data_IF_013145186911
#
_entry.id   IF_013145186911
#
_cell.length_a   1.000
_cell.length_b   1.000
_cell.length_c   1.000
_cell.angle_alpha   90.00
_cell.angle_beta   90.00
_cell.angle_gamma   90.00
#
_symmetry.space_group_name_H-M   'P 1'
#
loop_
_entity.id
_entity.type
_entity.pdbx_description
1 polymer ?
#
# COMPACT_ATOMS: atom_id res chain seq x y z
N UNK A 1 19.20 17.33 -21.32
CA UNK A 1 17.62 17.89 -21.68
C UNK A 1 16.60 16.96 -21.32
N UNK A 2 16.46 16.00 -21.88
CA UNK A 2 15.12 14.86 -21.98
C UNK A 2 14.95 14.41 -20.88
N UNK A 3 15.69 14.61 -19.68
CA UNK A 3 14.97 14.11 -18.21
C UNK A 3 14.34 15.59 -17.51
N UNK A 4 14.64 16.88 -18.06
CA UNK A 4 13.68 17.45 -17.28
C UNK A 4 12.71 17.97 -18.03
N UNK A 5 12.46 17.73 -19.43
CA UNK A 5 11.11 17.42 -19.85
C UNK A 5 10.36 16.57 -19.10
N UNK A 6 10.71 15.65 -18.95
CA UNK A 6 9.93 14.57 -18.45
C UNK A 6 9.79 14.69 -17.03
N UNK A 7 10.29 15.34 -15.66
CA UNK A 7 10.54 15.91 -14.42
C UNK A 7 10.51 17.45 -14.55
N UNK A 8 10.16 17.78 -14.44
CA UNK A 8 9.71 19.55 -14.74
C UNK A 8 10.62 20.23 -13.71
N UNK A 9 10.09 19.34 -12.46
CA UNK A 9 9.99 20.06 -10.98
C UNK A 9 11.52 19.23 -10.02
N UNK A 10 13.03 19.40 -10.23
CA UNK A 10 13.99 18.18 -10.10
C UNK A 10 14.08 18.98 -8.16
N UNK A 11 14.47 17.71 -7.61
CA UNK A 11 14.41 18.37 -6.16
C UNK A 11 16.23 19.37 -6.40
N UNK A 12 15.95 20.66 -5.47
CA UNK A 12 17.19 21.36 -5.62
C UNK A 12 17.60 20.95 -3.96
N UNK A 13 17.16 20.40 -2.99
CA UNK A 13 17.83 19.84 -2.09
C UNK A 13 18.11 18.39 -1.65
N UNK A 14 18.88 18.71 -0.75
CA UNK A 14 19.58 17.16 -0.41
C UNK A 14 18.23 16.53 0.71
N UNK A 15 17.10 16.94 1.03
CA UNK A 15 16.25 16.81 2.08
C UNK A 15 15.05 16.17 1.23
N UNK A 16 14.87 17.27 -0.60
CA UNK A 16 13.60 17.29 -0.99
C UNK A 16 13.97 15.84 -1.89
N UNK A 17 15.40 15.52 -2.06
CA UNK A 17 15.91 14.55 -2.71
C UNK A 17 15.45 13.06 -2.21
N UNK A 18 15.63 13.59 -0.92
CA UNK A 18 15.54 12.45 0.12
C UNK A 18 13.97 12.08 -0.06
N UNK A 19 13.05 13.08 0.32
CA UNK A 19 11.82 13.12 0.07
C UNK A 19 11.41 12.34 -1.22
N UNK A 20 11.59 13.07 -2.12
CA UNK A 20 11.48 12.13 -3.16
C UNK A 20 11.95 10.58 -3.90
N UNK A 21 12.68 10.08 -2.88
CA UNK A 21 13.39 8.68 -3.16
C UNK A 21 12.23 7.70 -2.13
N UNK A 22 12.36 8.32 -0.84
CA UNK A 22 11.04 7.89 -0.40
C UNK A 22 9.74 7.61 -0.65
N UNK A 23 9.08 8.24 -1.73
CA UNK A 23 8.20 8.29 -2.22
C UNK A 23 8.23 7.40 -3.26
N UNK A 24 9.64 7.47 -4.22
CA UNK A 24 9.61 6.31 -5.26
C UNK A 24 9.68 5.13 -4.65
N UNK A 25 10.56 4.52 -3.66
CA UNK A 25 10.03 3.42 -2.89
C UNK A 25 8.68 3.06 -2.38
N UNK A 26 7.75 4.20 -1.41
CA UNK A 26 6.20 4.11 -1.50
C UNK A 26 5.88 3.52 -2.50
N UNK A 27 5.80 3.93 -3.44
CA UNK A 27 5.20 3.51 -4.87
C UNK A 27 5.81 2.03 -5.26
N UNK A 28 6.68 1.98 -5.18
CA UNK A 28 7.58 0.43 -5.26
C UNK A 28 6.69 -0.80 -4.64
N UNK A 29 6.96 -0.18 -3.11
CA UNK A 29 6.42 -0.76 -2.04
C UNK A 29 4.65 -1.29 -2.14
N UNK A 30 4.12 -0.25 -2.35
CA UNK A 30 2.44 -0.49 -2.87
C UNK A 30 2.24 -1.07 -3.81
N UNK A 31 2.77 -1.11 -5.21
CA UNK A 31 2.86 -1.68 -6.70
C UNK A 31 2.91 -4.01 -5.81
N UNK A 32 4.29 -3.46 -5.51
CA UNK A 32 4.66 -5.27 -4.84
C UNK A 32 3.97 -5.76 -3.88
N UNK A 33 2.86 -5.12 -2.86
CA UNK A 33 2.20 -5.22 -2.32
C UNK A 33 0.57 -5.93 -3.05
N UNK A 34 0.43 -5.28 -4.38
CA UNK A 34 -0.81 -6.03 -5.00
C UNK A 34 0.05 -7.39 -5.66
N UNK A 35 1.08 -8.01 -5.30
CA UNK A 35 1.38 -9.06 -5.93
C UNK A 35 1.32 -10.16 -4.61
N UNK A 36 1.53 -9.80 -3.69
CA UNK A 36 1.75 -10.50 -2.24
C UNK A 36 0.46 -11.27 -1.96
N UNK A 37 0.46 -12.28 -2.23
CA UNK A 37 -0.64 -13.80 -1.78
C UNK A 37 -0.42 -13.63 -0.11
N UNK A 38 0.49 -13.42 0.04
CA UNK A 38 0.06 -13.71 2.09
C UNK A 38 -0.49 -12.19 3.03
N UNK A 39 -1.12 -12.50 2.88
CA UNK A 39 -2.18 -11.36 3.55
C UNK A 39 -1.17 -10.83 4.28
N UNK A 40 -0.76 -11.05 5.87
CA UNK A 40 -0.37 -10.47 7.04
C UNK A 40 1.25 -9.50 6.63
N UNK A 41 0.99 -10.34 5.07
CA UNK A 41 2.53 -10.02 4.98
C UNK A 41 2.36 -8.84 3.81
N UNK A 42 1.17 -8.54 2.80
CA UNK A 42 0.51 -7.78 1.94
C UNK A 42 0.42 -6.34 2.98
N UNK A 43 -0.42 -6.79 3.85
CA UNK A 43 -1.22 -5.79 4.81
C UNK A 43 0.14 -4.49 5.44
N UNK A 44 1.22 -5.23 5.80
CA UNK A 44 2.01 -4.26 6.55
C UNK A 44 3.30 -4.24 5.26
N UNK A 45 3.21 -4.14 4.09
CA UNK A 45 3.94 -3.30 3.23
C UNK A 45 3.04 -2.40 2.56
N UNK A 46 1.80 -2.49 2.58
CA UNK A 46 0.35 -1.58 2.06
C UNK A 46 0.85 -0.61 3.18
N UNK A 47 0.99 -0.64 4.15
CA UNK A 47 1.06 -0.08 5.48
C UNK A 47 2.36 1.23 5.57
N UNK A 48 3.67 0.20 5.42
CA UNK A 48 4.83 1.06 5.28
C UNK A 48 4.45 2.33 3.84
N UNK A 49 3.86 1.15 2.86
CA UNK A 49 4.74 1.97 1.21
C UNK A 49 3.28 3.38 1.25
N UNK A 50 2.36 2.97 1.94
CA UNK A 50 1.27 4.35 2.06
C UNK A 50 2.16 5.48 3.19
N UNK A 51 2.75 5.51 4.35
CA UNK A 51 3.09 5.81 4.91
C UNK A 51 4.36 7.04 4.27
N UNK A 52 5.14 5.94 3.77
CA UNK A 52 6.11 6.80 2.74
C UNK A 52 5.68 7.85 1.76
N UNK A 53 4.20 7.69 0.99
CA UNK A 53 3.40 8.24 0.11
C UNK A 53 2.86 9.65 0.96
N UNK A 54 2.49 9.12 2.26
CA UNK A 54 1.75 10.15 3.07
C UNK A 54 2.85 11.48 3.43
N UNK A 55 4.26 11.11 3.94
CA UNK A 55 5.16 12.11 4.21
C UNK A 55 5.54 12.71 2.80
N UNK A 56 5.35 11.98 1.49
CA UNK A 56 5.48 13.04 0.10
C UNK A 56 4.28 13.86 0.31
N UNK A 57 2.74 13.23 0.43
CA UNK A 57 1.74 14.15 0.48
C UNK A 57 1.48 15.36 1.23
N UNK A 58 2.35 15.19 1.98
CA UNK A 58 2.95 16.08 3.63
C UNK A 58 3.15 17.11 2.52
N UNK A 59 4.83 16.66 2.08
CA UNK A 59 5.51 17.71 2.09
C UNK A 59 5.06 18.64 0.88
N UNK A 60 4.58 17.82 -0.32
CA UNK A 60 3.54 18.70 -1.45
C UNK A 60 2.24 19.63 -0.89
N UNK A 61 2.35 19.11 0.00
CA UNK A 61 0.94 20.04 0.49
C UNK A 61 -0.35 19.69 0.06
N UNK A 62 -0.56 18.78 -0.76
CA UNK A 62 -1.96 18.09 -1.47
C UNK A 62 -2.91 17.05 -0.50
N UNK A 63 -3.68 17.82 -0.11
CA UNK A 63 -5.13 17.54 0.79
C UNK A 63 -5.52 16.08 0.19
N UNK A 64 -6.10 16.08 -0.60
CA UNK A 64 -6.68 15.06 -1.38
C UNK A 64 -5.70 13.49 -1.17
N UNK A 65 -4.43 13.91 -1.54
CA UNK A 65 -3.20 12.72 -1.54
C UNK A 65 -3.18 12.47 -0.11
N UNK A 66 -3.15 13.15 1.08
CA UNK A 66 -2.58 13.06 2.52
C UNK A 66 -3.84 12.13 2.51
N UNK A 67 -5.21 12.00 2.56
CA UNK A 67 -6.56 11.67 3.03
C UNK A 67 -6.29 10.12 2.47
N UNK A 68 -6.13 10.11 1.51
CA UNK A 68 -6.18 8.73 0.78
C UNK A 68 -5.22 7.83 0.96
N UNK A 69 -3.48 8.32 1.30
CA UNK A 69 -2.59 7.69 1.72
C UNK A 69 -2.54 7.65 3.13
N UNK A 70 -3.00 8.18 4.09
CA UNK A 70 -3.58 8.09 5.49
C UNK A 70 -4.63 7.16 5.34
N UNK A 71 -5.90 7.09 5.26
CA UNK A 71 -6.86 6.20 5.06
C UNK A 71 -6.75 4.52 4.55
N UNK A 72 -5.61 4.50 3.71
CA UNK A 72 -4.80 3.13 3.21
C UNK A 72 -3.93 3.23 4.22
N UNK A 73 -3.19 3.67 4.90
CA UNK A 73 -2.05 3.40 6.27
C UNK A 73 -3.00 2.44 7.17
N UNK A 74 -3.92 3.51 7.40
CA UNK A 74 -4.66 3.15 8.68
C UNK A 74 -5.38 2.11 8.29
N UNK A 75 -6.49 1.43 7.38
CA UNK A 75 -7.09 0.48 7.17
C UNK A 75 -5.94 -0.69 6.92
N UNK A 76 -5.06 -0.69 6.26
CA UNK A 76 -4.00 -1.75 6.47
C UNK A 76 -3.11 -2.08 8.01
N UNK A 77 -3.01 -1.03 8.61
CA UNK A 77 -2.74 -1.18 9.99
C UNK A 77 -3.83 -1.72 10.96
N UNK A 78 -5.45 -1.76 10.54
CA UNK A 78 -6.09 -2.28 11.64
C UNK A 78 -5.77 -3.54 10.79
N UNK A 79 -5.99 -4.15 9.42
CA UNK A 79 -6.22 -5.22 8.84
C UNK A 79 -5.20 -6.25 9.91
N UNK A 80 -3.97 -5.44 9.68
CA UNK A 80 -2.73 -6.42 10.18
C UNK A 80 -2.87 -6.39 11.68
N UNK A 81 -3.50 -5.62 12.37
CA UNK A 81 -3.45 -5.78 14.07
C UNK A 81 -4.88 -6.91 14.23
N UNK A 82 -5.81 -6.85 13.23
CA UNK A 82 -6.68 -7.85 13.40
C UNK A 82 -5.82 -9.09 13.43
N UNK A 83 -5.31 -9.14 12.32
CA UNK A 83 -4.66 -10.81 11.88
C UNK A 83 -3.26 -11.22 13.17
N UNK A 84 -2.90 -10.24 13.61
CA UNK A 84 -1.97 -10.58 14.47
C UNK A 84 -2.63 -11.03 15.86
N UNK A 85 -3.54 -10.26 16.08
CA UNK A 85 -4.19 -10.86 17.32
C UNK A 85 -5.29 -11.59 16.97
N UNK A 86 -5.44 -12.89 15.68
CA UNK A 86 -5.84 -13.96 15.98
C UNK A 86 -7.66 -13.63 16.02
N UNK A 87 -8.34 -12.39 15.68
CA UNK A 87 -10.09 -12.70 15.54
C UNK A 87 -10.10 -12.53 14.15
N UNK A 88 -9.59 -12.07 13.20
CA UNK A 88 -9.26 -12.74 11.80
C UNK A 88 -8.72 -14.36 11.37
N UNK A 89 -9.12 -14.78 10.76
CA UNK A 89 -8.96 -16.30 10.80
C UNK A 89 -9.66 -16.21 9.57
N UNK A 90 -8.68 -15.69 8.11
CA UNK A 90 -9.71 -16.55 7.16
C UNK A 90 -9.34 -17.45 6.25
N UNK A 91 -10.90 -18.24 6.15
CA UNK A 91 -11.02 -19.19 6.07
C UNK A 91 -10.50 -19.56 4.46
N UNK A 92 -9.70 -20.41 4.56
CA UNK A 92 -8.97 -20.94 3.33
C UNK A 92 -10.08 -21.95 2.61
N UNK A 93 -11.00 -22.06 3.28
CA UNK A 93 -11.66 -23.04 2.54
C UNK A 93 -13.29 -22.34 2.06
N UNK A 94 -12.91 -20.95 1.81
CA UNK A 94 -14.40 -20.53 1.23
C UNK A 94 -14.62 -21.16 -0.32
N UNK A 95 -12.77 -20.95 -1.01
CA UNK A 95 -13.18 -21.43 -2.11
C UNK A 95 -13.14 -22.80 -2.69
N UNK A 96 -12.86 -23.68 -1.46
CA UNK A 96 -13.43 -25.15 -1.44
C UNK A 96 -15.05 -25.03 -0.87
N UNK A 97 -15.58 -24.37 -0.29
CA UNK A 97 -16.66 -24.57 -0.24
C UNK A 97 -17.94 -24.00 -1.32
N UNK A 98 -17.05 -22.80 -1.65
CA UNK A 98 -17.73 -22.66 -3.16
C UNK A 98 -17.88 -23.30 -4.52
N UNK A 99 -17.05 -24.11 -4.32
CA UNK A 99 -16.27 -24.97 -5.32
C UNK A 99 -17.51 -27.09 -4.87
N UNK A 100 -17.60 -26.89 -3.80
CA UNK A 100 -18.34 -28.30 -3.44
C UNK A 100 -19.82 -27.69 -3.62
N UNK A 101 -20.50 -26.39 -3.10
CA UNK A 101 -21.64 -25.73 -3.70
C UNK A 101 -21.81 -25.94 -5.23
N UNK A 102 -21.30 -25.88 -5.94
CA UNK A 102 -21.66 -25.52 -7.30
C UNK A 102 -21.50 -26.88 -7.93
N UNK A 103 -21.17 -28.08 -7.03
CA UNK A 103 -21.27 -29.59 -7.40
C UNK A 103 -22.38 -30.20 -7.01
N UNK A 104 -23.45 -29.64 -5.94
CA UNK A 104 -23.83 -30.26 -5.79
C UNK A 104 -25.52 -29.75 -6.35
N UNK A 105 -25.03 -28.75 -7.34
CA UNK A 105 -26.28 -28.09 -8.02
C UNK A 105 -26.26 -28.66 -9.19
N UNK A 106 -25.70 -30.00 -9.67
CA UNK A 106 -25.97 -30.51 -10.98
C UNK A 106 -26.80 -32.00 -11.07
#
# INVERSE_FOLDING_TARGET
MFLNSIFPNLPNSTIELLIYVVAALGTVLITYAVFLEIERRQDLVFFVGASCLFVYALFIGNKVFMVATAGLAIASLVEFIEILIGLHKHDKNELKRIKSLGKYKK
#
